data_IF_971198497864
#
_entry.id   IF_971198497864
#
_cell.length_a   1.000
_cell.length_b   1.000
_cell.length_c   1.000
_cell.angle_alpha   90.00
_cell.angle_beta   90.00
_cell.angle_gamma   90.00
#
_symmetry.space_group_name_H-M   'P 1'
#
loop_
_entity.id
_entity.type
_entity.pdbx_description
1 polymer ?
#
# COMPACT_ATOMS: atom_id res chain seq x y z
N UNK A 1 -39.55 0.58 -39.33
CA UNK A 1 -39.87 0.15 -38.28
C UNK A 1 -38.12 1.42 -36.97
N UNK A 2 -38.86 2.25 -36.97
CA UNK A 2 -38.93 3.10 -35.82
C UNK A 2 -37.63 3.04 -34.72
N UNK A 3 -37.82 4.80 -34.52
CA UNK A 3 -36.93 5.08 -33.73
C UNK A 3 -37.40 5.12 -31.94
N UNK A 4 -36.47 5.14 -31.47
CA UNK A 4 -36.41 5.73 -29.73
C UNK A 4 -34.79 5.35 -29.17
N UNK A 5 -34.23 6.52 -29.19
CA UNK A 5 -34.28 7.37 -28.06
C UNK A 5 -34.30 6.94 -26.51
N UNK A 6 -32.92 7.44 -25.49
CA UNK A 6 -33.90 7.66 -24.34
C UNK A 6 -32.19 6.77 -23.64
N UNK A 7 -31.58 7.39 -22.58
CA UNK A 7 -31.88 9.03 -22.17
C UNK A 7 -30.62 9.11 -20.79
N UNK A 8 -29.78 10.27 -21.06
CA UNK A 8 -28.76 9.98 -20.29
C UNK A 8 -29.50 10.92 -18.89
N UNK A 9 -28.43 10.11 -17.93
CA UNK A 9 -28.77 10.70 -16.60
C UNK A 9 -27.36 11.32 -15.65
N UNK A 10 -27.49 12.40 -15.88
CA UNK A 10 -26.23 13.40 -14.97
C UNK A 10 -27.06 13.34 -14.01
N UNK A 11 -25.68 13.07 -12.55
CA UNK A 11 -26.22 13.33 -11.14
C UNK A 11 -26.18 14.90 -10.81
N UNK A 12 -27.19 15.71 -10.43
CA UNK A 12 -27.28 16.75 -9.99
C UNK A 12 -26.06 17.48 -8.93
N UNK A 13 -25.65 18.53 -9.49
CA UNK A 13 -24.66 19.35 -8.75
C UNK A 13 -26.30 20.29 -7.92
N UNK A 14 -26.09 20.46 -6.72
CA UNK A 14 -26.22 21.09 -5.68
C UNK A 14 -25.68 22.16 -5.39
N UNK A 15 -26.36 23.17 -5.71
CA UNK A 15 -25.96 24.91 -5.25
C UNK A 15 -26.85 26.02 -4.91
N UNK A 16 -26.52 26.14 -3.26
CA UNK A 16 -25.75 27.12 -2.17
C UNK A 16 -28.11 27.56 -1.91
N UNK A 17 -27.94 28.30 -0.93
CA UNK A 17 -28.51 29.97 -1.01
C UNK A 17 -27.09 30.90 -0.10
N UNK A 18 -27.53 31.67 -0.71
CA UNK A 18 -27.12 33.39 -0.47
C UNK A 18 -28.07 33.76 0.57
N UNK A 19 -28.03 34.63 1.75
CA UNK A 19 -28.78 35.38 2.40
C UNK A 19 -28.34 36.24 3.72
N UNK A 20 -27.58 37.22 4.00
CA UNK A 20 -27.91 38.64 4.01
C UNK A 20 -28.03 38.82 5.60
N UNK A 21 -28.37 39.95 6.17
CA UNK A 21 -27.23 41.34 6.29
C UNK A 21 -27.65 41.63 8.06
N UNK A 22 -26.87 42.74 8.16
CA UNK A 22 -26.69 42.94 9.61
C UNK A 22 -25.65 43.67 10.15
N UNK A 23 -24.60 45.02 9.66
CA UNK A 23 -24.89 46.24 10.14
C UNK A 23 -24.41 46.49 11.65
N UNK A 24 -23.70 46.83 11.87
CA UNK A 24 -23.19 48.39 12.12
C UNK A 24 -21.68 48.91 12.96
N UNK A 25 -21.62 50.21 12.52
CA UNK A 25 -20.31 50.80 12.38
C UNK A 25 -20.05 50.56 14.07
N UNK A 26 -18.55 50.72 14.37
CA UNK A 26 -17.41 52.29 14.19
C UNK A 26 -16.30 52.38 14.66
N UNK A 27 -15.02 52.49 14.39
CA UNK A 27 -13.82 53.61 14.56
C UNK A 27 -12.88 52.64 15.67
N UNK A 28 -11.54 52.78 15.48
CA UNK A 28 -10.55 53.95 15.09
C UNK A 28 -8.83 53.08 15.36
N UNK A 29 -8.18 53.35 14.40
CA UNK A 29 -7.23 53.90 14.47
C UNK A 29 -5.66 53.37 15.40
N UNK A 30 -4.64 52.75 14.25
CA UNK A 30 -3.00 52.62 14.63
C UNK A 30 -2.79 52.52 15.98
N UNK A 31 -1.43 51.22 16.27
CA UNK A 31 -0.53 51.26 15.00
C UNK A 31 0.83 49.77 15.32
N UNK A 32 1.40 49.64 14.56
CA UNK A 32 2.33 48.29 15.04
C UNK A 32 3.74 48.14 15.74
N UNK A 33 3.73 47.13 16.14
CA UNK A 33 5.23 46.43 16.27
C UNK A 33 5.41 44.69 15.62
N UNK A 34 6.15 44.27 14.90
CA UNK A 34 6.05 42.84 15.14
C UNK A 34 7.12 42.47 15.38
N UNK A 35 6.46 41.42 16.92
CA UNK A 35 7.61 40.08 17.28
C UNK A 35 7.30 38.72 16.69
N UNK A 36 8.27 38.25 15.80
CA UNK A 36 7.94 37.01 15.07
C UNK A 36 7.86 35.48 16.39
N UNK A 37 6.57 34.93 16.60
CA UNK A 37 7.06 33.47 16.37
C UNK A 37 6.51 32.67 15.21
N UNK A 38 7.59 31.72 15.57
CA UNK A 38 7.46 30.99 14.09
C UNK A 38 6.81 30.13 14.69
N UNK A 39 5.27 29.80 14.35
CA UNK A 39 4.27 28.53 14.79
C UNK A 39 5.13 27.41 14.20
N UNK A 40 5.98 26.96 15.14
CA UNK A 40 7.03 25.64 14.48
C UNK A 40 6.28 24.41 13.87
N UNK A 41 6.17 24.17 13.20
CA UNK A 41 4.65 23.58 12.48
C UNK A 41 5.20 22.24 13.51
N UNK A 42 4.26 21.53 14.16
CA UNK A 42 5.03 20.39 15.12
C UNK A 42 4.23 19.61 13.81
N UNK A 43 5.18 19.01 12.69
CA UNK A 43 5.20 17.79 11.96
C UNK A 43 4.58 16.63 12.94
N UNK A 44 3.44 16.40 13.10
CA UNK A 44 2.71 15.51 13.67
C UNK A 44 2.76 14.87 12.69
N UNK A 45 3.19 13.94 12.56
CA UNK A 45 3.59 12.83 11.63
C UNK A 45 2.82 11.93 12.33
N UNK A 46 1.47 11.24 11.59
CA UNK A 46 1.09 10.31 12.30
C UNK A 46 1.63 8.42 12.21
N UNK A 47 1.31 7.81 12.82
CA UNK A 47 1.45 6.25 12.59
C UNK A 47 1.83 5.81 11.57
N UNK A 48 0.69 6.55 10.75
CA UNK A 48 -0.04 6.17 9.27
C UNK A 48 0.73 6.78 8.30
N UNK A 49 1.29 7.89 9.01
CA UNK A 49 2.31 8.81 7.50
C UNK A 49 3.90 7.67 7.67
N UNK A 50 4.14 7.60 8.94
CA UNK A 50 5.59 6.64 9.15
C UNK A 50 5.23 5.37 8.86
N UNK A 51 4.32 4.96 8.90
CA UNK A 51 4.24 2.99 8.46
C UNK A 51 4.08 3.48 6.55
N UNK A 52 3.94 4.55 6.15
CA UNK A 52 3.61 4.57 4.75
C UNK A 52 4.93 5.04 4.09
N UNK A 53 5.84 6.16 4.70
CA UNK A 53 6.95 6.13 4.69
C UNK A 53 7.83 5.07 4.71
N UNK A 54 7.75 3.79 5.42
CA UNK A 54 8.75 2.83 5.39
C UNK A 54 7.82 1.76 4.41
N UNK A 55 6.94 1.69 4.07
CA UNK A 55 6.65 0.95 2.71
C UNK A 55 7.00 1.90 2.14
N UNK A 56 6.83 3.06 1.40
CA UNK A 56 7.37 3.67 -0.12
C UNK A 56 9.01 3.37 -0.22
N UNK A 57 9.26 3.10 1.20
CA UNK A 57 11.15 2.74 0.89
C UNK A 57 11.36 1.41 0.90
N UNK A 58 11.01 0.76 1.39
CA UNK A 58 10.57 -0.74 1.38
C UNK A 58 10.41 -0.96 -0.29
N UNK A 59 9.44 -0.78 -1.02
CA UNK A 59 8.81 -0.54 -2.37
C UNK A 59 9.67 0.03 -3.49
N UNK A 60 10.60 0.74 -3.13
CA UNK A 60 11.14 1.59 -4.17
C UNK A 60 12.60 1.25 -3.56
N UNK A 61 13.21 0.22 -3.40
CA UNK A 61 14.07 -0.54 -3.19
C UNK A 61 15.09 -0.76 -4.26
N UNK A 62 15.85 -0.63 -5.50
CA UNK A 62 16.05 -1.38 -6.20
C UNK A 62 17.70 -2.19 -6.32
N UNK A 63 17.75 -3.21 -6.52
CA UNK A 63 18.80 -3.97 -6.80
C UNK A 63 19.89 -3.71 -7.47
N UNK A 64 19.70 -3.47 -8.77
CA UNK A 64 20.70 -2.50 -9.66
C UNK A 64 19.80 -2.29 -10.42
N UNK A 65 20.09 -1.18 -10.85
CA UNK A 65 19.72 0.31 -11.77
C UNK A 65 17.90 0.07 -12.53
N UNK A 66 17.17 -1.17 -12.79
CA UNK A 66 15.71 -1.30 -13.16
C UNK A 66 15.05 -2.11 -12.11
N UNK A 67 16.04 -3.13 -11.51
CA UNK A 67 14.83 -4.14 -11.12
C UNK A 67 14.14 -3.37 -9.45
N UNK A 68 12.95 -3.90 -9.62
CA UNK A 68 12.51 -3.50 -7.82
C UNK A 68 12.89 -4.71 -6.85
N UNK A 69 12.96 -4.52 -5.61
CA UNK A 69 13.43 -5.95 -5.11
C UNK A 69 12.15 -6.66 -4.30
N UNK A 70 11.30 -5.68 -4.51
CA UNK A 70 9.69 -6.04 -3.97
C UNK A 70 9.13 -6.62 -5.29
N UNK A 71 9.69 -6.72 -6.27
CA UNK A 71 8.68 -6.88 -7.82
C UNK A 71 7.97 -8.33 -7.44
N UNK A 72 8.96 -9.04 -6.92
CA UNK A 72 8.38 -10.60 -6.47
C UNK A 72 7.66 -10.72 -5.70
N UNK A 73 7.33 -9.64 -4.89
CA UNK A 73 6.34 -9.85 -3.85
C UNK A 73 5.20 -8.99 -3.46
N UNK A 74 5.19 -8.38 -4.75
CA UNK A 74 3.87 -7.59 -5.26
C UNK A 74 2.70 -7.78 -5.24
N UNK A 75 2.67 -9.39 -5.46
CA UNK A 75 1.08 -10.41 -5.48
C UNK A 75 1.25 -11.45 -5.33
N UNK A 76 0.48 -12.33 -4.55
CA UNK A 76 1.08 -14.11 -4.34
C UNK A 76 0.25 -14.37 -5.63
N UNK A 77 0.79 -15.71 -5.82
CA UNK A 77 0.21 -16.34 -6.74
C UNK A 77 -1.26 -16.97 -6.49
N UNK A 78 -1.69 -16.87 -7.57
CA UNK A 78 -3.84 -17.08 -7.04
C UNK A 78 -3.73 -18.70 -7.10
N UNK A 79 -4.56 -19.00 -5.80
CA UNK A 79 -5.11 -19.95 -5.17
C UNK A 79 -5.59 -20.99 -6.73
N UNK A 80 -6.84 -20.89 -7.77
CA UNK A 80 -6.82 -21.05 -8.83
C UNK A 80 -5.54 -22.02 -9.85
N UNK A 81 -4.76 -20.64 -9.76
CA UNK A 81 -3.57 -21.10 -11.09
C UNK A 81 -2.33 -21.96 -10.29
N UNK A 82 -2.55 -21.97 -9.07
CA UNK A 82 -0.85 -22.39 -8.35
C UNK A 82 -1.17 -22.66 -6.82
N UNK A 83 -1.86 -23.71 -7.06
CA UNK A 83 -2.66 -24.09 -5.32
C UNK A 83 -0.84 -24.84 -4.69
N UNK A 84 0.16 -25.44 -5.28
CA UNK A 84 1.27 -25.79 -4.40
C UNK A 84 1.95 -24.72 -3.70
N UNK A 85 1.53 -23.11 -4.23
CA UNK A 85 2.18 -22.50 -3.20
C UNK A 85 1.36 -22.22 -1.65
N UNK A 86 0.22 -22.08 -1.51
CA UNK A 86 -0.93 -22.96 -0.36
C UNK A 86 -0.62 -24.28 0.05
N UNK A 87 0.39 -25.31 -0.93
CA UNK A 87 0.56 -26.07 0.17
C UNK A 87 1.75 -25.92 1.35
N UNK A 88 2.39 -25.23 0.63
CA UNK A 88 3.76 -24.55 1.50
C UNK A 88 3.38 -23.35 2.13
N UNK A 89 2.90 -22.39 1.73
CA UNK A 89 2.79 -21.28 2.27
C UNK A 89 0.95 -21.09 3.33
N UNK A 90 0.96 -21.27 4.54
CA UNK A 90 -0.11 -21.75 5.34
C UNK A 90 -0.86 -20.01 5.18
N UNK A 91 0.06 -19.17 5.50
CA UNK A 91 -0.68 -17.27 5.78
C UNK A 91 -0.05 -16.72 5.02
N UNK A 92 -1.07 -16.47 3.80
CA UNK A 92 -0.30 -16.04 2.38
C UNK A 92 -0.58 -14.14 2.28
N UNK A 93 0.78 -13.21 2.33
CA UNK A 93 0.46 -12.29 2.28
C UNK A 93 1.21 -11.37 1.12
N UNK A 94 0.91 -9.82 0.21
CA UNK A 94 1.66 -9.44 -0.62
C UNK A 94 1.76 -8.05 -0.18
N UNK A 95 2.80 -7.16 -0.69
CA UNK A 95 3.02 -5.64 -0.65
C UNK A 95 1.70 -5.98 -1.24
N UNK A 96 0.32 -5.85 -1.99
CA UNK A 96 -1.35 -5.22 -1.82
C UNK A 96 -1.78 -5.06 -1.19
N UNK A 97 -1.83 -6.18 0.25
CA UNK A 97 -2.44 -6.73 1.11
C UNK A 97 -2.20 -5.61 2.57
N UNK A 98 -0.74 -5.57 2.40
CA UNK A 98 0.47 -4.63 3.91
C UNK A 98 -0.50 -3.16 2.81
N UNK A 99 -0.24 -2.78 1.64
CA UNK A 99 -0.88 -1.58 1.33
C UNK A 99 -2.36 -0.80 1.70
N UNK A 100 -3.22 -2.01 1.89
CA UNK A 100 -4.34 -2.13 1.75
C UNK A 100 -4.58 -1.94 3.70
N UNK A 101 -4.06 -2.79 3.84
CA UNK A 101 -3.85 -2.16 5.63
C UNK A 101 -3.51 -1.01 5.78
N UNK A 102 -2.17 -0.98 5.10
CA UNK A 102 -2.15 0.99 5.88
C UNK A 102 -3.15 2.04 5.58
N UNK A 103 -4.08 1.67 4.03
CA UNK A 103 -5.00 2.47 3.67
C UNK A 103 -6.29 2.59 3.97
N UNK A 104 -6.60 1.11 4.69
CA UNK A 104 -7.47 1.10 6.24
C UNK A 104 -7.17 1.77 7.69
N UNK A 105 -6.21 2.06 7.65
CA UNK A 105 -5.32 2.22 9.07
C UNK A 105 -5.83 1.07 10.39
N UNK A 106 -5.24 0.25 10.15
CA UNK A 106 -5.78 -1.29 10.73
C UNK A 106 -4.54 -1.71 11.23
N UNK A 107 -3.36 -0.47 11.25
CA UNK A 107 -2.21 -0.49 12.28
C UNK A 107 -1.99 0.17 13.41
N UNK A 108 -2.72 -0.71 14.57
CA UNK A 108 -2.26 0.06 15.86
C UNK A 108 -0.84 0.46 15.90
N UNK A 109 -0.23 0.15 16.10
CA UNK A 109 1.53 -0.20 16.38
C UNK A 109 2.18 -0.05 15.70
N UNK A 110 3.58 0.23 15.03
CA UNK A 110 4.04 -0.63 14.35
C UNK A 110 4.71 -1.85 14.24
N UNK A 111 4.88 -2.38 15.45
CA UNK A 111 5.20 -3.52 15.46
C UNK A 111 3.89 -4.58 15.31
N UNK A 112 2.80 -4.35 14.50
CA UNK A 112 1.84 -5.02 13.90
C UNK A 112 2.02 -4.84 11.95
N UNK A 113 2.53 -3.71 11.77
CA UNK A 113 3.29 -3.72 10.24
C UNK A 113 4.41 -4.65 10.38
N UNK A 114 5.31 -4.32 11.19
CA UNK A 114 6.67 -5.39 10.79
C UNK A 114 6.42 -6.26 11.02
N UNK A 115 5.10 -7.09 11.88
CA UNK A 115 5.05 -8.70 11.99
C UNK A 115 4.32 -8.86 10.30
N UNK A 116 4.25 -7.60 9.96
CA UNK A 116 3.38 -8.56 8.15
C UNK A 116 4.40 -8.69 6.82
N UNK A 117 5.06 -7.65 7.43
CA UNK A 117 6.40 -7.41 6.44
C UNK A 117 7.51 -8.76 6.54
N UNK A 118 7.34 -9.10 7.59
CA UNK A 118 8.51 -10.29 8.38
C UNK A 118 7.79 -11.55 7.97
N UNK A 119 6.27 -11.69 8.22
CA UNK A 119 5.16 -12.43 7.42
C UNK A 119 5.38 -12.96 5.81
N UNK A 120 5.56 -11.60 5.23
CA UNK A 120 6.45 -11.64 3.77
C UNK A 120 7.31 -12.45 3.48
N UNK A 121 8.41 -12.12 4.12
CA UNK A 121 9.76 -12.12 3.72
C UNK A 121 9.95 -13.46 4.10
N UNK A 122 9.09 -14.22 5.57
CA UNK A 122 9.50 -15.51 5.68
C UNK A 122 8.66 -16.68 4.81
N UNK A 123 7.56 -16.29 4.19
CA UNK A 123 6.86 -16.73 2.76
C UNK A 123 7.68 -17.03 2.06
N UNK A 124 8.60 -15.98 1.51
CA UNK A 124 9.10 -15.89 0.25
C UNK A 124 10.17 -17.06 0.41
N UNK A 125 10.93 -16.97 1.37
CA UNK A 125 12.13 -17.89 1.88
C UNK A 125 11.82 -19.07 2.12
N UNK A 126 10.72 -19.66 2.68
CA UNK A 126 10.44 -20.90 2.87
C UNK A 126 9.45 -21.51 1.48
N UNK A 127 8.82 -20.44 0.38
CA UNK A 127 8.28 -21.00 -0.91
C UNK A 127 9.65 -21.41 -1.68
N UNK A 128 10.80 -20.41 -1.54
CA UNK A 128 11.48 -20.51 -2.84
C UNK A 128 12.85 -21.30 -2.58
N UNK A 129 13.07 -21.64 -0.43
CA UNK A 129 13.53 -22.65 -0.23
C UNK A 129 13.70 -24.09 -0.77
N UNK A 130 12.11 -24.37 -0.53
CA UNK A 130 11.40 -25.33 -0.83
C UNK A 130 11.45 -25.92 -2.60
N UNK A 131 11.38 -24.80 -3.25
CA UNK A 131 11.49 -24.87 -4.98
C UNK A 131 12.53 -25.22 -5.36
N UNK A 132 13.61 -24.27 -4.32
CA UNK A 132 15.27 -25.13 -4.86
C UNK A 132 15.54 -26.54 -4.47
N UNK A 133 14.74 -27.00 -2.75
CA UNK A 133 15.08 -28.33 -2.73
C UNK A 133 14.75 -29.44 -3.69
N UNK A 134 13.28 -29.23 -4.27
CA UNK A 134 13.17 -29.78 -5.01
C UNK A 134 13.73 -29.99 -5.97
N UNK A 135 13.93 -29.04 -6.87
CA UNK A 135 14.60 -28.75 -8.02
C UNK A 135 16.08 -29.17 -8.04
N UNK A 136 17.20 -29.47 -6.51
CA UNK A 136 17.81 -29.98 -6.43
C UNK A 136 17.79 -31.44 -6.36
N UNK A 137 16.41 -32.08 -5.73
CA UNK A 137 16.40 -33.33 -5.79
C UNK A 137 16.43 -34.03 -7.16
N UNK A 138 15.27 -33.39 -7.93
CA UNK A 138 14.73 -34.02 -9.12
C UNK A 138 16.26 -33.59 -10.13
N UNK A 139 17.08 -33.36 -10.15
CA UNK A 139 18.46 -32.91 -10.55
C UNK A 139 19.11 -34.56 -10.49
N UNK A 140 19.43 -34.49 -8.91
CA UNK A 140 20.00 -35.24 -8.65
C UNK A 140 19.69 -36.80 -9.12
N UNK A 141 17.98 -37.06 -8.68
CA UNK A 141 17.48 -38.45 -9.26
C UNK A 141 17.50 -38.41 -10.89
N UNK A 142 17.95 -37.15 -11.95
CA UNK A 142 17.76 -37.22 -13.03
C UNK A 142 19.06 -37.91 -13.54
N UNK A 143 20.34 -36.94 -13.14
CA UNK A 143 21.72 -37.35 -13.06
C UNK A 143 21.65 -39.43 -12.42
N UNK A 144 21.25 -39.73 -11.83
CA UNK A 144 21.34 -41.25 -11.33
C UNK A 144 20.89 -41.87 -12.33
N UNK A 145 19.72 -42.01 -12.97
CA UNK A 145 18.95 -42.09 -14.46
C UNK A 145 19.79 -42.26 -15.38
N UNK A 146 20.47 -41.07 -15.34
CA UNK A 146 21.19 -41.07 -16.61
C UNK A 146 22.34 -41.62 -16.83
N UNK A 147 22.70 -42.27 -16.01
CA UNK A 147 24.05 -43.29 -15.53
C UNK A 147 23.93 -44.22 -15.45
N UNK A 148 22.78 -45.09 -15.72
CA UNK A 148 22.18 -46.11 -16.04
C UNK A 148 21.91 -46.51 -17.30
#
# INVERSE_FOLDING_TARGET
MAAQQGNKMAVPKRKRPDGEEGSSSSSSVSTPLAEGRPKRRRNDTTLVDTIQYIFDALRNKKKDEEVYLCEAFLRVPRKKTEPQYYEVIKSPIDMLKIQQKIKTDVYNELEEFCKDVQLLVDNAKLYYAKVLFLAVSFAQTWLGFCCL
#
